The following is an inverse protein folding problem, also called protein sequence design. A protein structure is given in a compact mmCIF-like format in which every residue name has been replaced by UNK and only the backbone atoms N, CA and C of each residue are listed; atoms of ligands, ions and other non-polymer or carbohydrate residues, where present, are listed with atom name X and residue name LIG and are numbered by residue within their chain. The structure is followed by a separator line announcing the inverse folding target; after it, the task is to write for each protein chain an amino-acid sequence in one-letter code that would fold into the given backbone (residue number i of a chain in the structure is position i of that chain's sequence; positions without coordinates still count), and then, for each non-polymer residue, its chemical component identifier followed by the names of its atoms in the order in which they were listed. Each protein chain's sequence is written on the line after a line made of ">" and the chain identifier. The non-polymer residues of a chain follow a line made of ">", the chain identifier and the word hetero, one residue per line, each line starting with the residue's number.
data_IF_797863802578
#
_entry.id   IF_797863802578
#
_cell.length_a   1.000
_cell.length_b   1.000
_cell.length_c   1.000
_cell.angle_alpha   90.00
_cell.angle_beta   90.00
_cell.angle_gamma   90.00
#
_symmetry.space_group_name_H-M   'P 1'
#
loop_
_entity.id
_entity.type
_entity.pdbx_description
1 polymer ?
#
# COMPACT_ATOMS: atom_id res chain seq x y z
N UNK A 1 76.42 -19.26 12.33
CA UNK A 1 75.27 -19.54 10.87
C UNK A 1 73.90 -20.14 11.68
N UNK A 2 72.82 -19.24 12.32
CA UNK A 2 71.71 -19.94 12.43
C UNK A 2 70.65 -19.45 11.62
N UNK A 3 70.09 -20.73 10.91
CA UNK A 3 69.09 -21.27 10.30
C UNK A 3 67.95 -20.96 10.99
N UNK A 4 67.29 -19.71 10.91
CA UNK A 4 65.82 -19.79 11.50
C UNK A 4 64.79 -20.24 10.45
N UNK A 5 64.40 -21.55 10.54
CA UNK A 5 63.53 -22.09 9.72
C UNK A 5 61.82 -21.63 10.46
N UNK A 6 61.04 -20.45 10.59
CA UNK A 6 59.83 -20.48 10.59
C UNK A 6 58.82 -21.20 10.09
N UNK A 7 57.88 -22.14 11.08
CA UNK A 7 57.18 -23.25 10.13
C UNK A 7 56.44 -22.29 9.61
N UNK A 8 56.21 -22.37 7.84
CA UNK A 8 55.03 -21.69 7.36
C UNK A 8 53.86 -22.33 8.07
N UNK A 9 52.96 -21.44 8.87
CA UNK A 9 51.76 -21.92 9.20
C UNK A 9 50.54 -21.24 8.11
N UNK A 10 50.17 -22.08 6.91
CA UNK A 10 48.99 -21.80 6.14
C UNK A 10 47.88 -21.86 6.94
N UNK A 11 47.11 -20.76 6.88
CA UNK A 11 46.09 -20.56 8.02
C UNK A 11 44.70 -20.67 6.64
N UNK A 12 43.71 -21.19 6.47
CA UNK A 12 42.55 -20.95 5.29
C UNK A 12 41.74 -20.32 6.33
N UNK A 13 41.19 -19.11 5.72
CA UNK A 13 39.40 -19.17 5.97
C UNK A 13 38.85 -19.12 5.24
N UNK A 14 37.65 -20.16 5.23
CA UNK A 14 36.48 -20.55 4.60
C UNK A 14 36.01 -20.12 4.64
N UNK A 15 35.12 -19.18 3.95
CA UNK A 15 33.49 -18.78 3.58
C UNK A 15 32.48 -19.78 2.97
N UNK A 16 31.15 -20.37 3.98
CA UNK A 16 30.65 -21.22 3.81
C UNK A 16 28.97 -20.02 3.46
N UNK A 17 28.95 -19.81 2.12
CA UNK A 17 27.70 -19.59 1.69
C UNK A 17 26.26 -19.75 1.88
N UNK A 18 25.33 -19.20 2.69
CA UNK A 18 24.34 -19.50 3.20
C UNK A 18 23.21 -20.30 2.21
N UNK A 19 22.77 -21.62 2.52
CA UNK A 19 21.88 -22.43 1.67
C UNK A 19 20.57 -21.97 2.05
N UNK A 20 20.06 -21.20 2.93
CA UNK A 20 18.63 -20.50 2.96
C UNK A 20 18.19 -19.23 2.52
N UNK A 21 19.83 -18.47 2.51
CA UNK A 21 19.48 -17.01 2.10
C UNK A 21 19.67 -16.94 0.38
N UNK A 22 18.69 -15.98 -0.24
CA UNK A 22 19.08 -15.90 -1.40
C UNK A 22 19.16 -14.39 -1.51
N UNK A 23 20.41 -14.08 -3.09
CA UNK A 23 20.55 -12.53 -2.78
C UNK A 23 20.19 -12.51 -4.43
N UNK A 24 19.02 -11.37 -4.40
CA UNK A 24 18.43 -11.43 -5.59
C UNK A 24 19.00 -9.69 -6.35
N UNK A 25 18.88 -9.72 -7.39
CA UNK A 25 19.21 -8.22 -8.05
C UNK A 25 17.69 -7.64 -8.27
N UNK A 26 17.17 -6.70 -8.29
CA UNK A 26 16.25 -6.25 -9.00
C UNK A 26 16.59 -5.06 -9.70
N UNK A 27 16.07 -4.99 -11.27
CA UNK A 27 16.19 -3.99 -12.13
C UNK A 27 15.04 -3.98 -12.81
N UNK A 28 14.78 -2.15 -12.92
CA UNK A 28 12.92 -1.65 -13.13
C UNK A 28 13.52 -0.98 -14.56
N UNK A 29 12.59 -1.10 -15.42
CA UNK A 29 12.52 0.05 -16.47
C UNK A 29 10.94 0.48 -15.87
N UNK A 30 10.61 1.79 -16.40
CA UNK A 30 9.90 2.38 -15.96
C UNK A 30 9.39 3.72 -17.21
N UNK A 31 10.05 3.27 -18.12
CA UNK A 31 10.61 4.31 -19.08
C UNK A 31 8.40 4.29 -20.23
N UNK A 32 8.09 3.12 -20.27
CA UNK A 32 6.74 3.03 -21.11
C UNK A 32 5.33 2.84 -20.12
N UNK A 33 5.82 3.24 -18.81
CA UNK A 33 4.40 3.57 -18.31
C UNK A 33 4.31 4.84 -17.82
N UNK A 34 2.77 5.15 -17.70
CA UNK A 34 2.65 6.79 -16.58
C UNK A 34 3.39 7.27 -15.45
N UNK A 35 4.04 6.65 -14.94
CA UNK A 35 4.57 7.11 -13.63
C UNK A 35 6.29 7.01 -14.38
N UNK A 36 7.18 7.00 -15.37
CA UNK A 36 8.16 7.21 -15.84
C UNK A 36 9.19 8.37 -15.81
N UNK A 37 8.31 9.74 -15.21
CA UNK A 37 8.75 10.94 -14.90
C UNK A 37 8.68 10.81 -13.27
N UNK A 38 8.34 9.95 -12.55
CA UNK A 38 8.08 9.76 -11.00
C UNK A 38 9.53 10.13 -10.46
N UNK A 39 9.66 11.22 -9.85
CA UNK A 39 11.05 11.83 -9.55
C UNK A 39 11.30 11.09 -7.80
N UNK A 40 12.17 11.20 -7.28
CA UNK A 40 12.16 10.76 -5.91
C UNK A 40 12.62 12.11 -5.07
N UNK A 41 12.48 12.20 -3.24
CA UNK A 41 12.60 13.38 -2.99
C UNK A 41 11.84 14.41 -2.45
N UNK A 42 11.56 15.22 -2.22
CA UNK A 42 10.63 16.07 -1.60
C UNK A 42 10.28 17.56 -2.34
N UNK A 43 8.63 17.56 -2.84
CA UNK A 43 8.28 18.77 -3.94
C UNK A 43 8.11 18.06 -5.08
N UNK A 44 8.71 16.28 -5.32
CA UNK A 44 8.45 15.86 -6.54
C UNK A 44 7.10 15.38 -6.68
N UNK A 45 6.07 15.52 -6.15
CA UNK A 45 4.90 15.12 -5.99
C UNK A 45 4.32 15.32 -7.35
N UNK A 46 3.80 13.89 -7.87
CA UNK A 46 3.25 13.49 -9.44
C UNK A 46 1.56 13.54 -9.62
N UNK A 47 1.25 14.56 -10.52
CA UNK A 47 -0.42 15.14 -10.09
C UNK A 47 -1.09 13.30 -10.86
N UNK A 48 -2.09 13.37 -10.32
CA UNK A 48 -2.60 12.20 -10.95
C UNK A 48 -3.20 11.81 -12.75
N UNK A 49 -3.14 13.17 -12.97
CA UNK A 49 -3.49 13.46 -14.83
C UNK A 49 -2.26 13.08 -15.15
N UNK A 50 -1.10 13.19 -14.70
CA UNK A 50 0.12 12.82 -15.24
C UNK A 50 0.35 11.26 -14.91
N UNK A 51 0.13 10.75 -14.12
CA UNK A 51 -0.01 9.05 -14.09
C UNK A 51 -1.15 8.50 -14.70
N UNK A 52 -2.00 9.35 -15.94
CA UNK A 52 -2.95 8.54 -16.38
C UNK A 52 -4.20 8.23 -15.19
N UNK A 53 -4.25 8.96 -14.09
CA UNK A 53 -4.80 8.75 -13.02
C UNK A 53 -4.74 7.49 -12.62
N UNK A 54 -3.51 6.69 -12.46
CA UNK A 54 -2.91 5.75 -12.08
C UNK A 54 -2.00 5.76 -10.74
N UNK A 55 -2.08 4.60 -10.02
CA UNK A 55 -1.03 4.31 -8.73
C UNK A 55 -0.89 3.02 -8.78
N UNK A 56 0.75 2.81 -8.47
CA UNK A 56 1.03 1.54 -8.70
C UNK A 56 1.86 1.18 -7.19
N UNK A 57 1.24 -0.33 -6.91
CA UNK A 57 1.92 -1.24 -6.11
C UNK A 57 2.70 -2.34 -6.74
N UNK A 58 3.69 -2.83 -6.04
CA UNK A 58 4.29 -3.72 -7.19
C UNK A 58 5.94 -4.50 -5.35
N UNK A 59 5.66 -5.47 -5.50
CA UNK A 59 6.32 -5.80 -4.68
C UNK A 59 8.00 -6.06 -5.41
N UNK A 60 9.12 -6.17 -4.60
CA UNK A 60 10.43 -6.24 -4.29
C UNK A 60 10.92 -5.04 -5.41
N UNK A 61 9.89 -4.16 -5.47
CA UNK A 61 10.36 -2.56 -6.11
C UNK A 61 10.04 -1.40 -5.24
N UNK A 62 9.60 -1.46 -3.55
CA UNK A 62 9.68 -1.05 -3.11
C UNK A 62 8.25 -0.09 -3.13
N UNK A 63 7.56 -0.16 -4.16
CA UNK A 63 6.06 0.65 -4.93
C UNK A 63 5.09 -0.11 -3.50
N UNK A 64 4.93 1.06 -2.62
CA UNK A 64 3.28 1.25 -2.34
C UNK A 64 2.61 2.22 -2.24
N UNK A 65 1.79 2.21 -1.81
CA UNK A 65 0.79 3.39 -1.93
C UNK A 65 -0.18 3.96 -0.62
N UNK A 66 0.04 5.40 -0.45
CA UNK A 66 -0.17 6.31 0.42
C UNK A 66 -1.49 7.18 0.61
N UNK A 67 -2.45 6.37 1.33
CA UNK A 67 -3.93 6.75 1.26
C UNK A 67 -4.25 7.93 2.38
N UNK A 68 -4.55 9.50 1.88
CA UNK A 68 -4.86 10.64 2.80
C UNK A 68 -6.18 10.89 3.07
N UNK A 69 -6.34 11.12 3.35
CA UNK A 69 -7.49 11.97 3.66
C UNK A 69 -8.07 13.30 4.15
N UNK A 70 -7.57 14.09 3.29
CA UNK A 70 -7.86 15.56 3.26
C UNK A 70 -9.12 16.47 3.76
N UNK A 71 -10.10 16.15 3.82
CA UNK A 71 -11.02 16.64 3.71
C UNK A 71 -12.05 15.99 4.87
N UNK A 72 -11.71 14.94 5.80
CA UNK A 72 -11.94 13.71 6.91
C UNK A 72 -12.94 14.64 7.63
N UNK A 73 -12.13 15.87 8.14
CA UNK A 73 -12.71 16.95 9.11
C UNK A 73 -14.24 17.95 8.59
N UNK A 74 -14.31 17.76 7.22
CA UNK A 74 -15.28 18.72 6.82
C UNK A 74 -16.47 17.85 7.17
N UNK A 75 -16.45 16.66 7.60
CA UNK A 75 -17.62 15.53 8.37
C UNK A 75 -18.12 16.44 9.62
N UNK A 76 -17.40 17.32 10.67
CA UNK A 76 -17.51 17.74 11.83
C UNK A 76 -18.06 19.29 11.59
N UNK A 77 -18.11 19.52 10.31
CA UNK A 77 -19.20 20.68 9.77
C UNK A 77 -20.22 20.24 9.52
N UNK A 78 -20.83 18.80 9.66
CA UNK A 78 -22.30 18.91 9.39
C UNK A 78 -23.29 18.59 10.78
N UNK A 79 -23.08 19.03 11.66
CA UNK A 79 -23.36 19.31 13.07
C UNK A 79 -22.74 19.55 13.83
N UNK A 80 -23.13 19.83 15.24
CA UNK A 80 -22.66 19.77 17.07
C UNK A 80 -22.09 18.58 17.16
N UNK A 81 -22.48 17.83 17.08
CA UNK A 81 -21.35 16.19 17.08
C UNK A 81 -22.00 15.47 16.05
N UNK A 82 -21.14 14.22 15.28
CA UNK A 82 -20.85 13.97 14.30
C UNK A 82 -20.11 12.30 14.77
N UNK A 83 -20.77 11.15 14.59
CA UNK A 83 -20.15 10.03 14.58
C UNK A 83 -19.88 9.10 13.46
N UNK A 84 -18.67 8.61 13.01
CA UNK A 84 -18.96 7.61 12.18
C UNK A 84 -19.10 6.07 12.77
N UNK A 85 -20.18 6.09 11.75
CA UNK A 85 -21.07 4.34 12.61
C UNK A 85 -20.48 3.34 11.45
N UNK A 86 -20.10 3.31 10.59
CA UNK A 86 -18.89 2.55 9.22
C UNK A 86 -18.48 3.93 8.32
N UNK A 87 -16.78 2.88 8.14
CA UNK A 87 -16.89 3.34 6.89
C UNK A 87 -15.75 2.21 5.88
N UNK A 88 -16.37 2.36 4.99
CA UNK A 88 -15.83 0.96 4.01
C UNK A 88 -14.91 1.76 2.69
N UNK A 89 -13.64 1.25 2.70
CA UNK A 89 -13.04 2.06 1.44
C UNK A 89 -12.70 0.84 0.83
N UNK A 90 -13.27 1.24 -0.71
CA UNK A 90 -13.17 0.15 -1.67
C UNK A 90 -12.51 0.71 -2.78
N UNK A 91 -11.25 -0.05 -3.24
CA UNK A 91 -10.10 0.12 -4.38
C UNK A 91 -10.42 -0.79 -5.31
N UNK A 92 -10.31 -0.15 -6.38
CA UNK A 92 -10.55 -0.81 -8.02
C UNK A 92 -9.50 -1.09 -8.90
N UNK A 93 -8.95 -2.19 -8.90
CA UNK A 93 -7.67 -2.24 -9.74
C UNK A 93 -8.62 -2.45 -11.00
N UNK A 94 -7.23 -1.40 -12.44
CA UNK A 94 -7.74 -1.10 -13.42
C UNK A 94 -8.21 -2.28 -14.22
N UNK A 95 -9.19 -2.24 -14.78
CA UNK A 95 -9.27 -3.65 -15.97
C UNK A 95 -8.30 -3.54 -16.73
N UNK A 96 -7.76 -4.45 -17.39
CA UNK A 96 -7.23 -5.05 -18.48
C UNK A 96 -5.68 -4.83 -17.82
N UNK A 97 -5.53 -4.33 -16.88
CA UNK A 97 -3.74 -4.20 -15.70
C UNK A 97 -3.79 -5.44 -15.14
N UNK A 98 -4.79 -6.83 -15.46
CA UNK A 98 -4.36 -8.14 -14.62
C UNK A 98 -5.26 -9.18 -15.45
N UNK A 99 -4.91 -10.24 -15.10
CA UNK A 99 -4.68 -11.37 -16.07
C UNK A 99 -4.00 -12.79 -15.55
N UNK A 100 -4.07 -13.61 -15.97
CA UNK A 100 -3.05 -14.88 -16.18
C UNK A 100 -1.63 -15.22 -15.60
N UNK A 101 -1.50 -14.10 -16.38
CA UNK A 101 0.43 -14.04 -16.72
C UNK A 101 0.76 -12.72 -15.14
N UNK A 102 -0.01 -12.29 -14.79
CA UNK A 102 0.35 -10.85 -13.69
C UNK A 102 -1.30 -11.07 -12.84
N UNK A 103 -1.80 -12.00 -11.99
CA UNK A 103 -2.54 -12.15 -11.26
C UNK A 103 -3.02 -10.87 -10.03
N UNK A 104 -4.31 -10.61 -9.95
CA UNK A 104 -4.48 -9.98 -9.09
C UNK A 104 -3.92 -10.75 -7.46
N UNK A 105 -3.07 -9.73 -6.73
CA UNK A 105 -2.38 -10.02 -5.44
C UNK A 105 -3.90 -10.78 -4.60
N UNK A 106 -3.89 -11.71 -3.86
CA UNK A 106 -4.93 -12.32 -3.44
C UNK A 106 -5.79 -11.71 -2.15
N UNK A 107 -4.27 -11.11 -1.35
CA UNK A 107 -4.56 -10.30 -0.20
C UNK A 107 -3.90 -9.17 -0.21
N UNK A 108 -4.03 -7.57 0.23
CA UNK A 108 -3.15 -6.50 0.84
C UNK A 108 -3.20 -6.17 1.93
N UNK A 109 -2.54 -5.37 2.63
CA UNK A 109 -2.54 -5.26 3.99
C UNK A 109 -2.35 -3.25 4.55
N UNK A 110 -3.27 -2.87 5.06
CA UNK A 110 -3.19 -1.68 5.39
C UNK A 110 -2.29 -1.71 6.34
N UNK A 111 -1.73 -0.59 6.13
CA UNK A 111 -1.34 -0.09 7.84
C UNK A 111 -2.19 1.59 7.69
N UNK A 112 -1.34 1.70 9.47
CA UNK A 112 -1.27 3.15 10.02
C UNK A 112 0.24 3.97 9.35
N UNK A 113 0.30 4.74 9.22
CA UNK A 113 1.51 6.01 9.54
C UNK A 113 0.70 7.30 9.88
N UNK A 114 2.24 8.00 10.32
CA UNK A 114 2.44 9.30 11.07
C UNK A 114 2.30 10.59 9.42
N UNK A 115 2.30 11.23 9.31
CA UNK A 115 2.62 12.25 8.59
C UNK A 115 3.81 12.58 8.02
N UNK A 116 5.31 12.01 8.26
CA UNK A 116 5.96 11.66 8.13
C UNK A 116 6.49 10.65 7.18
N UNK A 117 5.43 9.75 7.16
CA UNK A 117 4.98 8.18 6.30
C UNK A 117 5.70 7.11 7.39
N UNK A 118 6.09 7.53 8.12
CA UNK A 118 6.68 6.49 9.07
C UNK A 118 5.59 5.55 9.61
N UNK A 119 5.57 4.21 8.81
CA UNK A 119 4.54 3.22 9.48
C UNK A 119 4.50 2.78 11.02
N UNK A 120 3.42 2.75 11.59
CA UNK A 120 2.61 2.40 12.77
C UNK A 120 2.47 1.13 13.11
N UNK A 121 0.88 1.00 12.92
CA UNK A 121 0.37 0.01 13.07
C UNK A 121 -0.32 -0.31 11.92
N UNK A 122 -0.94 -1.95 11.73
CA UNK A 122 -1.61 -2.99 10.72
C UNK A 122 -3.11 -2.63 11.05
N UNK A 123 -3.88 -1.91 10.08
CA UNK A 123 -5.42 -2.15 9.92
C UNK A 123 -5.99 -3.48 10.39
N UNK A 124 -7.00 -3.58 11.52
CA UNK A 124 -7.54 -4.88 11.78
C UNK A 124 -8.74 -4.66 11.94
N UNK A 125 -9.64 -6.03 11.82
CA UNK A 125 -11.16 -6.02 11.77
C UNK A 125 -11.56 -5.29 13.30
N UNK A 126 -12.75 -4.94 13.01
CA UNK A 126 -13.56 -4.25 14.67
C UNK A 126 -13.25 -4.85 15.79
N UNK A 127 -12.69 -6.21 15.85
CA UNK A 127 -12.82 -6.90 17.06
C UNK A 127 -10.91 -6.67 17.81
N UNK A 128 -10.17 -5.88 16.57
CA UNK A 128 -8.70 -6.21 17.15
C UNK A 128 -8.03 -7.26 16.73
N UNK A 129 -9.12 -8.34 15.89
CA UNK A 129 -8.58 -9.73 16.31
C UNK A 129 -7.50 -10.45 15.09
N UNK A 130 -8.09 -10.13 14.22
CA UNK A 130 -7.42 -10.04 12.91
C UNK A 130 -6.96 -9.29 12.31
N UNK A 131 -5.79 -9.40 10.90
CA UNK A 131 -5.21 -8.52 10.41
C UNK A 131 -6.18 -8.04 8.82
N UNK A 132 -6.50 -7.16 8.49
CA UNK A 132 -7.70 -7.27 7.51
C UNK A 132 -7.15 -7.45 5.78
N UNK A 133 -6.91 -8.20 5.36
CA UNK A 133 -6.48 -8.95 4.28
C UNK A 133 -6.96 -8.04 2.48
N UNK A 134 -8.12 -7.78 2.97
CA UNK A 134 -8.72 -6.23 1.53
C UNK A 134 -9.38 -7.09 0.72
N UNK A 135 -10.36 -8.36 1.47
CA UNK A 135 -11.32 -9.01 0.85
C UNK A 135 -11.42 -9.05 -0.54
N UNK A 136 -10.22 -9.57 -1.55
CA UNK A 136 -10.99 -9.43 -2.98
C UNK A 136 -11.88 -9.78 -3.30
N UNK A 137 -13.09 -9.01 -4.05
CA UNK A 137 -13.98 -9.51 -4.45
C UNK A 137 -13.69 -9.61 -5.87
N UNK A 138 -13.49 -10.91 -6.73
CA UNK A 138 -13.44 -10.94 -8.18
C UNK A 138 -14.89 -10.78 -9.33
N UNK A 139 -15.40 -10.35 -9.78
CA UNK A 139 -16.28 -10.47 -11.18
C UNK A 139 -15.53 -11.03 -12.26
N UNK A 140 -15.98 -12.36 -12.43
CA UNK A 140 -15.14 -13.34 -13.43
C UNK A 140 -15.90 -13.05 -14.81
N UNK A 141 -17.60 -12.15 -14.89
CA UNK A 141 -18.41 -12.28 -16.03
C UNK A 141 -17.44 -10.49 -16.52
N UNK A 142 -17.25 -9.82 -16.01
CA UNK A 142 -17.33 -8.20 -16.60
C UNK A 142 -15.74 -7.61 -16.13
N UNK A 143 -16.17 -8.28 -15.37
CA UNK A 143 -14.63 -7.39 -14.61
C UNK A 143 -14.68 -6.11 -13.53
N UNK A 144 -16.11 -5.34 -14.13
CA UNK A 144 -16.47 -4.37 -13.51
C UNK A 144 -16.50 -4.07 -11.88
N UNK A 145 -17.31 -5.48 -11.01
CA UNK A 145 -16.93 -5.66 -9.57
C UNK A 145 -16.08 -6.29 -9.08
N UNK A 146 -15.01 -6.25 -9.82
CA UNK A 146 -13.68 -6.47 -8.85
C UNK A 146 -12.92 -5.34 -8.29
N UNK A 147 -12.87 -5.76 -6.87
CA UNK A 147 -12.20 -4.82 -5.94
C UNK A 147 -11.94 -5.17 -4.47
N UNK A 148 -11.08 -4.33 -4.24
CA UNK A 148 -10.44 -5.18 -2.78
C UNK A 148 -11.38 -4.11 -1.89
N UNK A 149 -11.61 -4.52 -0.69
CA UNK A 149 -12.64 -3.95 0.68
C UNK A 149 -12.20 -4.06 1.92
N UNK A 150 -11.67 -2.67 2.66
CA UNK A 150 -11.49 -2.79 3.86
C UNK A 150 -12.26 -1.92 4.69
N UNK A 151 -12.84 -2.29 5.84
CA UNK A 151 -13.30 -2.15 7.16
C UNK A 151 -12.19 -0.66 7.39
N UNK A 152 -12.51 0.74 7.30
CA UNK A 152 -11.47 1.79 8.06
C UNK A 152 -12.58 2.23 8.91
N UNK A 153 -13.30 1.82 9.58
CA UNK A 153 -14.22 2.63 10.41
C UNK A 153 -13.45 2.94 11.84
N UNK A 154 -12.68 2.50 12.76
CA UNK A 154 -11.91 2.34 13.82
C UNK A 154 -10.77 3.45 13.25
N UNK A 155 -10.42 3.73 12.21
CA UNK A 155 -9.18 4.21 11.98
C UNK A 155 -10.10 5.68 11.69
N UNK A 156 -11.00 5.96 11.08
CA UNK A 156 -11.63 7.02 10.22
C UNK A 156 -12.38 8.09 11.46
N UNK A 157 -12.65 7.20 12.80
CA UNK A 157 -13.32 7.45 14.04
C UNK A 157 -12.31 7.67 14.90
N UNK A 158 -10.89 7.21 14.95
CA UNK A 158 -10.02 8.20 15.64
C UNK A 158 -8.83 9.12 14.86
N UNK A 159 -9.07 9.18 13.92
CA UNK A 159 -8.81 10.13 13.01
C UNK A 159 -9.40 11.11 12.73
N UNK A 160 -11.35 11.29 12.93
CA UNK A 160 -11.70 12.58 13.14
C UNK A 160 -11.71 13.35 13.91
N UNK A 161 -11.84 14.78 13.38
CA UNK A 161 -11.41 16.09 14.51
C UNK A 161 -9.66 16.12 14.39
N UNK A 162 -9.12 15.45 14.17
CA UNK A 162 -7.36 15.40 14.22
C UNK A 162 -6.78 16.47 13.51
N UNK A 163 -5.56 17.00 13.65
CA UNK A 163 -5.24 17.68 12.78
C UNK A 163 -3.30 17.70 13.15
N UNK A 164 -2.53 18.39 12.12
CA UNK A 164 -0.84 18.43 12.48
C UNK A 164 -0.28 16.96 12.99
N UNK A 165 0.34 16.88 13.42
CA UNK A 165 1.23 15.57 14.23
C UNK A 165 0.32 14.28 14.89
N UNK A 166 -1.33 14.71 14.83
CA UNK A 166 -1.98 13.82 15.51
C UNK A 166 -3.02 13.23 14.53
N UNK A 167 -2.79 13.57 12.76
CA UNK A 167 -3.18 13.21 11.78
C UNK A 167 -2.54 11.96 11.06
N UNK A 168 -3.04 10.67 10.75
CA UNK A 168 -2.63 9.76 10.61
C UNK A 168 -3.36 9.73 9.41
N UNK A 169 -2.52 8.61 8.63
CA UNK A 169 -2.55 8.15 6.71
C UNK A 169 -2.68 6.36 6.75
N UNK A 170 -2.90 6.35 5.99
CA UNK A 170 -3.05 5.07 5.44
C UNK A 170 -1.85 4.56 4.29
N UNK A 171 -1.28 3.25 4.66
CA UNK A 171 -0.55 2.80 3.46
C UNK A 171 -0.90 1.58 3.00
N UNK A 172 -0.88 1.16 1.94
CA UNK A 172 -1.33 -0.08 1.06
C UNK A 172 0.01 -0.04 0.63
N UNK A 173 -0.05 -2.33 1.34
CA UNK A 173 1.35 -2.76 0.63
C UNK A 173 0.50 -4.28 0.49
N UNK A 174 1.55 -5.08 -0.45
CA UNK A 174 1.64 -6.46 0.11
C UNK A 174 1.42 -7.00 1.07
N UNK A 175 0.97 -8.18 1.51
CA UNK A 175 1.98 -8.76 2.56
C UNK A 175 3.38 -9.00 2.68
N UNK A 176 3.81 -8.86 3.96
CA UNK A 176 4.90 -8.85 4.11
C UNK A 176 5.99 -10.39 2.89
N UNK A 177 5.52 -11.25 3.17
CA UNK A 177 6.13 -12.61 2.53
C UNK A 177 5.88 -12.19 0.65
N UNK A 178 4.74 -11.57 0.51
CA UNK A 178 4.98 -11.02 -1.13
C UNK A 178 5.59 -9.90 -1.42
N UNK A 179 5.21 -8.52 -0.61
CA UNK A 179 6.15 -7.40 -0.86
C UNK A 179 7.98 -7.85 -1.14
N UNK A 180 8.52 -8.82 0.23
CA UNK A 180 10.03 -8.92 -0.22
C UNK A 180 10.32 -10.36 -0.75
N UNK A 181 9.53 -10.64 -1.62
CA UNK A 181 9.85 -11.99 -2.45
C UNK A 181 9.16 -12.13 -3.59
N UNK A 182 8.08 -11.35 -3.86
CA UNK A 182 7.65 -11.02 -5.31
C UNK A 182 7.53 -10.34 -5.86
N UNK A 183 7.30 -10.42 -7.51
CA UNK A 183 7.02 -9.12 -8.44
C UNK A 183 5.64 -9.19 -8.46
N UNK A 184 5.08 -10.02 -7.81
CA UNK A 184 3.37 -9.07 -7.75
C UNK A 184 2.82 -7.63 -7.35
N UNK A 185 2.23 -7.56 -7.94
CA UNK A 185 1.17 -6.02 -8.08
C UNK A 185 0.48 -5.83 -8.29
N UNK A 186 -0.52 -4.65 -8.41
CA UNK A 186 -1.71 -4.31 -8.41
C UNK A 186 -1.78 -2.70 -8.79
N UNK A 187 -2.31 -2.30 -10.26
CA UNK A 187 -2.47 -1.18 -10.30
C UNK A 187 -3.97 -0.21 -9.70
N UNK A 188 -4.16 0.89 -9.46
CA UNK A 188 -5.41 1.15 -9.04
C UNK A 188 -5.54 2.43 -9.67
N UNK A 189 -6.93 2.53 -9.82
CA UNK A 189 -7.38 4.11 -10.47
C UNK A 189 -8.55 4.58 -9.58
N UNK A 190 -7.71 6.25 -9.89
CA UNK A 190 -8.78 7.09 -9.21
C UNK A 190 -9.91 7.48 -9.80
N UNK A 191 -10.55 7.92 -9.56
CA UNK A 191 -12.14 8.54 -9.69
C UNK A 191 -12.28 9.00 -11.38
N UNK A 192 -11.21 9.35 -12.08
CA UNK A 192 -11.29 10.18 -13.36
C UNK A 192 -10.67 9.05 -14.12
N UNK A 193 -10.31 8.08 -13.54
CA UNK A 193 -10.17 6.97 -14.75
C UNK A 193 -11.42 6.11 -15.23
N UNK A 194 -11.06 5.85 -16.49
CA UNK A 194 -12.01 5.67 -17.33
C UNK A 194 -12.25 3.85 -17.79
N UNK A 195 -11.05 3.10 -17.26
CA UNK A 195 -11.05 1.18 -18.15
C UNK A 195 -12.16 1.13 -17.02
N UNK A 196 -12.89 1.04 -15.82
CA UNK A 196 -13.06 0.84 -15.08
C UNK A 196 -15.10 1.33 -15.22
N UNK A 197 -15.92 1.17 -14.98
CA UNK A 197 -17.17 1.57 -14.45
C UNK A 197 -17.21 2.15 -13.09
N UNK A 198 -16.92 1.83 -12.63
CA UNK A 198 -16.51 2.11 -11.40
C UNK A 198 -15.42 2.30 -10.63
N UNK A 199 -14.99 2.95 -9.67
CA UNK A 199 -13.44 3.52 -9.27
C UNK A 199 -13.57 3.92 -8.07
N UNK A 200 -12.39 3.48 -7.24
CA UNK A 200 -11.89 3.84 -6.11
C UNK A 200 -12.62 4.55 -5.62
N UNK A 201 -13.51 4.13 -3.96
CA UNK A 201 -14.45 5.07 -3.13
C UNK A 201 -14.40 4.60 -1.62
N UNK A 202 -15.01 5.67 -1.08
CA UNK A 202 -15.42 5.57 0.30
C UNK A 202 -16.43 5.73 0.95
N UNK A 203 -17.28 4.60 1.18
CA UNK A 203 -18.22 4.65 1.64
C UNK A 203 -18.63 5.20 3.07
N UNK A 204 -19.33 5.78 3.79
CA UNK A 204 -19.56 6.67 4.72
C UNK A 204 -20.79 6.42 5.48
N UNK A 205 -20.79 5.67 6.24
CA UNK A 205 -22.17 6.04 7.47
C UNK A 205 -22.11 6.76 8.41
N UNK A 206 -22.40 8.15 8.70
CA UNK A 206 -22.53 8.91 9.91
C UNK A 206 -23.58 9.29 10.76
N UNK A 207 -23.70 9.76 11.82
CA UNK A 207 -24.84 10.41 12.38
C UNK A 207 -24.29 11.83 12.69
N UNK A 208 -25.31 12.77 12.32
CA UNK A 208 -25.26 13.95 13.03
C UNK A 208 -26.39 14.29 13.87
N UNK A 209 -25.78 14.83 15.28
CA UNK A 209 -26.67 15.35 16.57
C UNK A 209 -27.15 17.12 16.16
N UNK A 210 -28.18 17.77 16.08
CA UNK A 210 -28.51 19.00 15.84
C UNK A 210 -29.10 19.28 17.23
N UNK A 211 -29.55 20.44 17.97
CA UNK A 211 -30.02 20.66 19.23
C UNK A 211 -31.31 21.21 18.46
#
# INVERSE_FOLDING_TARGET
>A
YHQITEPLNEKTLVFNTSSTLTYNKIEQDRSNIPIANLQSGDGNEYSSGKSEHQVYLQGMTGMYVTIDFPHLNNLCEKGELVTIESATLQLYPVKGTYDGMYPLPKSLALYTANNENVTQSVITDLTGSSVQSGNLVVDEMSYEETYYSFDITSFLQTNLGTTGYDRQKLQLFLPDNLFYTTLQGVIFGDGEHTANKKNTKLIILYKTYQQ
#
